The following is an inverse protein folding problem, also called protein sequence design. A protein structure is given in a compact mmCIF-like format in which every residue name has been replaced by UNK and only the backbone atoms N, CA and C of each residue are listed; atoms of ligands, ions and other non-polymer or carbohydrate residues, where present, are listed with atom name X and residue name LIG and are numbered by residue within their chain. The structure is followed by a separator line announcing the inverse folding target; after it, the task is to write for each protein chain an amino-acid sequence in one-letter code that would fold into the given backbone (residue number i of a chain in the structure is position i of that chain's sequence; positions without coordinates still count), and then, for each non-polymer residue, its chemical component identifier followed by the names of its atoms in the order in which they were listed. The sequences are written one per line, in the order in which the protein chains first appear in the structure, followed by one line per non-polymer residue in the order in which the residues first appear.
data_IF_066435412064
#
_entry.id   IF_066435412064
#
_cell.length_a   1.000
_cell.length_b   1.000
_cell.length_c   1.000
_cell.angle_alpha   90.00
_cell.angle_beta   90.00
_cell.angle_gamma   90.00
#
_symmetry.space_group_name_H-M   'P 1'
#
loop_
_entity.id
_entity.type
_entity.pdbx_description
1 polymer ?
#
# COMPACT_ATOMS: atom_id res chain seq x y z
N UNK A 1 4.99 -2.43 -8.53
CA UNK A 1 4.60 -1.62 -7.67
C UNK A 1 2.71 -2.08 -7.85
N UNK A 2 2.69 -3.28 -6.39
CA UNK A 2 0.90 -3.54 -6.58
C UNK A 2 0.44 -2.69 -5.73
N UNK A 3 -0.91 -2.85 -5.50
CA UNK A 3 -1.51 -1.96 -4.45
C UNK A 3 -3.04 -3.20 -4.44
N UNK A 4 -2.88 -4.14 -2.88
CA UNK A 4 -3.72 -4.67 -2.62
C UNK A 4 -5.12 -4.28 -1.68
N UNK A 5 -6.45 -4.83 -2.52
CA UNK A 5 -7.62 -4.03 -1.53
C UNK A 5 -7.65 -5.34 -0.60
N UNK A 6 -8.20 -4.78 0.56
CA UNK A 6 -8.65 -5.67 1.61
C UNK A 6 -9.71 -6.73 1.00
N UNK A 7 -9.41 -8.05 1.78
CA UNK A 7 -10.37 -9.29 1.51
C UNK A 7 -11.83 -8.72 1.60
N UNK A 8 -12.84 -9.11 1.44
CA UNK A 8 -14.59 -8.79 2.07
C UNK A 8 -15.08 -9.32 3.38
N UNK A 9 -14.17 -10.02 3.87
CA UNK A 9 -14.88 -10.96 5.05
C UNK A 9 -13.77 -10.15 6.46
N UNK A 10 -12.80 -9.44 5.89
CA UNK A 10 -11.77 -8.79 6.65
C UNK A 10 -12.49 -7.27 6.74
N UNK A 11 -12.85 -6.91 6.19
CA UNK A 11 -13.51 -5.66 5.90
C UNK A 11 -14.93 -5.80 6.26
N UNK A 12 -15.72 -6.90 6.07
CA UNK A 12 -17.13 -7.05 7.28
C UNK A 12 -16.54 -7.08 8.80
N UNK A 13 -15.35 -8.04 9.08
CA UNK A 13 -14.96 -7.83 10.42
C UNK A 13 -14.73 -6.78 11.55
N UNK A 14 -13.78 -5.57 10.41
CA UNK A 14 -13.58 -4.53 10.74
C UNK A 14 -11.68 -4.70 10.70
N UNK A 15 -11.64 -5.51 9.95
CA UNK A 15 -10.15 -5.53 10.24
C UNK A 15 -9.28 -5.54 8.54
N UNK A 16 -10.14 -4.68 7.77
CA UNK A 16 -9.74 -4.38 6.25
C UNK A 16 -8.09 -3.68 6.90
N UNK A 17 -7.16 -4.45 5.76
CA UNK A 17 -5.85 -3.86 5.48
C UNK A 17 -5.62 -4.04 4.24
N UNK A 18 -5.04 -2.64 3.52
CA UNK A 18 -4.84 -2.45 2.09
C UNK A 18 -2.83 -2.53 2.16
N UNK A 19 -2.27 -3.35 1.56
CA UNK A 19 -0.96 -4.04 0.85
C UNK A 19 -1.01 -3.56 -0.33
N UNK A 20 0.20 -2.50 0.46
CA UNK A 20 1.11 -2.36 -1.34
C UNK A 20 2.21 -2.87 -1.60
N UNK A 21 2.74 -3.67 -2.19
CA UNK A 21 3.74 -4.50 -2.61
C UNK A 21 5.07 -3.60 -3.49
N UNK A 22 6.04 -3.46 -3.49
CA UNK A 22 7.02 -2.81 -3.61
C UNK A 22 8.27 -3.98 -3.71
N UNK A 23 8.72 -4.47 -5.03
CA UNK A 23 9.58 -5.10 -5.90
C UNK A 23 10.29 -4.47 -6.85
N UNK A 24 11.21 -5.21 -7.01
CA UNK A 24 12.51 -4.95 -8.10
C UNK A 24 13.18 -4.08 -7.78
N UNK A 25 13.48 -3.14 -6.95
CA UNK A 25 14.16 -2.02 -6.54
C UNK A 25 15.45 -1.72 -6.25
N UNK A 26 16.48 -1.09 -7.11
CA UNK A 26 17.82 -0.66 -6.10
C UNK A 26 18.63 0.28 -6.26
N UNK A 27 19.12 1.19 -5.18
CA UNK A 27 19.52 0.33 -4.22
C UNK A 27 18.37 0.05 -3.14
N UNK A 28 18.43 0.16 -2.04
CA UNK A 28 17.67 -0.68 -1.15
C UNK A 28 17.10 0.78 -0.33
N UNK A 29 17.00 1.52 -0.64
CA UNK A 29 16.44 2.60 -0.08
C UNK A 29 14.56 3.29 -0.54
N UNK A 30 13.66 3.09 -0.07
CA UNK A 30 12.63 4.05 -0.65
C UNK A 30 11.83 4.51 0.35
N UNK A 31 10.83 5.02 0.21
CA UNK A 31 9.93 5.95 0.75
C UNK A 31 8.35 5.35 0.39
N UNK A 32 7.61 5.36 1.56
CA UNK A 32 6.49 5.25 0.95
C UNK A 32 5.28 5.67 2.06
N UNK A 33 4.31 6.33 1.13
CA UNK A 33 3.34 7.23 1.76
C UNK A 33 2.06 7.26 1.33
N UNK A 34 1.16 6.99 2.31
CA UNK A 34 -0.31 7.23 1.74
C UNK A 34 -1.28 7.85 1.85
N UNK A 35 -2.25 7.82 0.53
CA UNK A 35 -3.57 8.74 0.88
C UNK A 35 -4.88 8.46 1.10
N UNK A 36 -6.16 8.82 1.47
CA UNK A 36 -6.99 9.10 1.39
C UNK A 36 -7.93 10.27 0.68
N UNK A 37 -8.57 10.03 0.12
CA UNK A 37 -8.94 10.63 -1.88
C UNK A 37 -8.07 12.41 -1.53
N UNK A 38 -6.71 11.82 -1.73
CA UNK A 38 -5.44 12.62 -1.85
C UNK A 38 -4.91 13.31 -0.69
N UNK A 39 -6.02 13.41 0.63
CA UNK A 39 -5.14 13.52 1.55
C UNK A 39 -4.06 12.44 2.48
N UNK A 40 -3.16 13.36 3.08
CA UNK A 40 -2.15 12.26 3.58
C UNK A 40 -2.64 11.59 4.86
N UNK A 41 -2.12 10.06 4.84
CA UNK A 41 -2.22 9.45 6.03
C UNK A 41 -0.90 8.89 6.64
N UNK A 42 -0.89 8.93 8.06
CA UNK A 42 0.24 8.14 8.34
C UNK A 42 -0.34 7.50 9.92
N UNK A 43 -1.62 6.94 9.78
CA UNK A 43 -1.94 6.62 11.63
C UNK A 43 -2.23 5.49 11.17
N UNK A 44 -1.79 5.05 11.93
CA UNK A 44 -1.52 3.28 11.43
C UNK A 44 -0.95 2.73 10.41
N UNK A 45 -0.17 3.45 9.64
CA UNK A 45 0.51 3.02 8.47
C UNK A 45 1.91 2.21 9.08
N UNK A 46 1.76 0.88 8.85
CA UNK A 46 3.37 0.29 8.53
C UNK A 46 3.62 -0.58 7.56
N UNK A 47 5.33 -0.14 7.34
CA UNK A 47 6.62 -0.65 6.44
C UNK A 47 7.21 -1.17 7.32
N UNK A 48 7.46 -2.32 6.46
CA UNK A 48 8.07 -3.29 6.71
C UNK A 48 9.37 -2.77 6.47
N UNK A 49 10.83 -3.53 7.02
CA UNK A 49 12.66 -3.03 6.03
C UNK A 49 12.18 -3.92 5.24
N UNK A 50 12.82 -3.01 4.12
CA UNK A 50 13.50 -3.38 2.91
C UNK A 50 14.32 -4.88 2.80
N UNK A 51 14.06 -5.79 1.89
CA UNK A 51 14.84 -6.86 1.87
C UNK A 51 15.02 -7.26 0.88
N UNK A 52 16.96 -7.51 0.72
CA UNK A 52 16.90 -8.12 -0.69
C UNK A 52 16.64 -9.57 -0.77
N UNK A 53 16.06 -10.12 -2.07
CA UNK A 53 16.27 -11.09 -2.60
C UNK A 53 17.23 -11.88 -3.44
N UNK A 54 17.65 -13.27 -2.91
CA UNK A 54 18.84 -13.45 -2.91
C UNK A 54 18.80 -14.20 -4.80
N UNK A 55 17.27 -14.11 -5.29
CA UNK A 55 17.28 -14.83 -6.42
C UNK A 55 17.88 -13.94 -7.85
N UNK A 56 17.56 -12.21 -7.84
CA UNK A 56 17.40 -11.46 -8.65
C UNK A 56 18.58 -10.14 -7.79
N UNK A 57 19.36 -10.27 -6.84
CA UNK A 57 20.32 -9.40 -5.79
C UNK A 57 19.12 -7.83 -5.87
N UNK A 58 17.68 -7.48 -5.83
CA UNK A 58 16.65 -6.74 -6.15
C UNK A 58 16.08 -7.13 -4.69
N UNK A 59 15.89 -5.51 -3.89
CA UNK A 59 15.05 -4.88 -3.22
C UNK A 59 13.40 -5.41 -3.26
N UNK A 60 12.94 -5.92 -2.42
CA UNK A 60 11.36 -5.67 -1.70
C UNK A 60 10.89 -5.56 -0.50
N UNK A 61 9.95 -4.65 -0.47
CA UNK A 61 9.03 -4.35 1.00
C UNK A 61 7.79 -4.06 0.68
N UNK A 62 7.31 -3.91 1.48
CA UNK A 62 5.15 -3.99 1.77
C UNK A 62 5.29 -3.10 2.48
N UNK A 63 4.33 -2.06 2.60
CA UNK A 63 3.57 -1.22 3.56
C UNK A 63 2.24 -1.76 3.37
N UNK A 64 1.24 -1.27 4.75
CA UNK A 64 0.19 -1.78 5.01
C UNK A 64 -0.57 -0.41 5.63
N UNK A 65 -2.14 -0.54 5.45
CA UNK A 65 -2.78 0.23 5.87
C UNK A 65 -3.80 0.09 6.35
N UNK A 66 -4.08 -0.36 7.39
CA UNK A 66 -5.50 -0.58 8.00
C UNK A 66 -6.40 0.42 7.51
N UNK A 67 -7.86 -0.15 7.67
CA UNK A 67 -8.79 1.08 7.10
C UNK A 67 -10.38 0.44 7.68
N UNK A 68 -11.75 1.23 8.07
CA UNK A 68 -12.23 0.64 8.67
C UNK A 68 -13.46 0.11 7.41
N UNK A 69 -14.20 -0.57 7.68
CA UNK A 69 -15.32 -0.96 7.20
C UNK A 69 -16.33 -0.05 6.65
N UNK A 70 -16.83 1.38 7.42
CA UNK A 70 -17.04 2.38 6.82
C UNK A 70 -16.56 3.59 5.91
N UNK A 71 -14.87 3.69 5.89
CA UNK A 71 -14.54 4.50 5.10
C UNK A 71 -14.17 3.38 3.76
N UNK A 72 -13.81 2.35 4.08
CA UNK A 72 -13.91 1.39 2.23
C UNK A 72 -15.24 1.23 1.64
N UNK A 73 -16.08 1.23 2.84
CA UNK A 73 -17.44 1.31 1.65
C UNK A 73 -18.18 2.53 1.51
N UNK A 74 -17.58 3.28 1.86
CA UNK A 74 -17.68 5.02 1.31
C UNK A 74 -17.24 5.18 0.06
N UNK A 75 -16.35 4.15 -0.44
CA UNK A 75 -15.88 4.37 -1.67
C UNK A 75 -14.54 5.70 -2.12
N UNK A 76 -13.85 5.41 -0.95
CA UNK A 76 -12.41 6.59 -0.51
C UNK A 76 -11.70 5.45 -1.81
N UNK A 77 -10.75 6.43 -2.22
CA UNK A 77 -9.80 6.36 -3.28
C UNK A 77 -8.68 6.30 -2.26
N UNK A 78 -8.12 5.40 -2.33
CA UNK A 78 -6.36 4.68 -1.60
C UNK A 78 -5.41 5.29 -2.21
N UNK A 79 -4.78 5.52 -2.09
CA UNK A 79 -3.64 5.64 -2.96
C UNK A 79 -1.99 5.61 -2.34
N UNK A 80 -1.06 4.12 -2.42
CA UNK A 80 0.16 4.26 -2.33
C UNK A 80 1.31 5.03 -2.77
N UNK A 81 1.90 5.75 -2.45
CA UNK A 81 2.82 6.02 -3.10
C UNK A 81 4.76 5.85 -2.66
N UNK A 82 5.37 5.39 -3.68
CA UNK A 82 6.63 4.89 -3.19
C UNK A 82 7.31 6.02 -3.93
N UNK A 83 8.23 6.28 -3.44
CA UNK A 83 9.41 7.45 -3.72
C UNK A 83 10.82 6.27 -3.61
N UNK A 84 11.12 6.10 -4.66
CA UNK A 84 12.63 5.29 -4.91
C UNK A 84 13.67 6.52 -5.69
N UNK A 85 14.68 7.12 -5.27
CA UNK A 85 15.83 7.77 -5.40
C UNK A 85 15.05 9.27 -5.56
N UNK A 86 14.43 10.09 -7.32
CA UNK A 86 14.05 11.02 -7.25
C UNK A 86 12.58 10.38 -7.73
N UNK A 87 12.15 9.26 -8.30
CA UNK A 87 10.94 8.70 -8.80
C UNK A 87 9.76 8.30 -8.22
N UNK A 88 9.10 8.99 -8.38
CA UNK A 88 7.61 8.57 -7.46
C UNK A 88 6.93 7.97 -8.52
N UNK A 89 6.48 6.73 -7.92
CA UNK A 89 5.17 5.93 -8.58
C UNK A 89 4.40 5.72 -7.95
N UNK A 90 3.00 5.95 -8.12
CA UNK A 90 1.49 5.58 -7.42
C UNK A 90 0.49 4.74 -7.70
N UNK A 91 -0.07 3.91 -6.93
CA UNK A 91 -1.01 2.67 -6.98
C UNK A 91 -2.03 3.54 -6.63
N UNK A 92 -3.49 3.31 -7.12
CA UNK A 92 -4.18 3.28 -5.99
C UNK A 92 -5.19 2.46 -6.48
N UNK A 93 -6.23 2.58 -5.17
CA UNK A 93 -7.43 1.33 -5.42
C UNK A 93 -8.88 1.68 -4.22
N UNK A 94 -9.92 1.45 -5.03
CA UNK A 94 -11.21 2.05 -4.03
C UNK A 94 -12.01 0.44 -4.58
N UNK A 95 -13.05 0.17 -3.43
CA UNK A 95 -14.45 -0.59 -3.57
C UNK A 95 -14.71 -0.72 -5.11
N UNK A 96 -15.14 -0.11 -5.73
CA UNK A 96 -15.98 -0.08 -7.03
C UNK A 96 -14.75 -0.57 -8.11
N UNK A 97 -13.77 -0.69 -7.77
CA UNK A 97 -12.62 -1.32 -8.99
C UNK A 97 -12.40 -2.71 -8.30
N UNK A 98 -12.88 -3.82 -7.50
CA UNK A 98 -13.10 -4.56 -6.84
C UNK A 98 -14.08 -5.69 -7.33
N UNK A 99 -15.04 -5.13 -8.07
CA UNK A 99 -16.70 -5.33 -7.62
C UNK A 99 -17.01 -5.75 -9.20
#
# INVERSE_FOLDING_TARGET
MSLFPPSSEAVDANKGTLTCLLSDFYPGSVTVSWTADGQPISSGVETAKATKQIENNLYMTSSYLPVTSLDWNSNKVYACQATHERETITASVSRSQCA
#
